data_IF_257204231819
#
_entry.id   IF_257204231819
#
_cell.length_a   1.000
_cell.length_b   1.000
_cell.length_c   1.000
_cell.angle_alpha   90.00
_cell.angle_beta   90.00
_cell.angle_gamma   90.00
#
_symmetry.space_group_name_H-M   'P 1'
#
loop_
_entity.id
_entity.type
_entity.pdbx_description
1 polymer ?
#
# COMPACT_ATOMS: atom_id res chain seq x y z
N UNK A 1 0.13 0.91 17.01
CA UNK A 1 1.22 0.29 15.92
C UNK A 1 1.95 0.51 17.60
N UNK A 2 3.56 -1.03 17.19
CA UNK A 2 4.32 -1.32 18.11
C UNK A 2 5.28 -0.74 17.35
N UNK A 3 5.46 -0.86 16.32
CA UNK A 3 6.59 -0.61 15.45
C UNK A 3 6.44 -0.88 13.94
N UNK A 4 7.13 0.30 13.51
CA UNK A 4 7.01 0.98 11.77
C UNK A 4 8.41 0.08 11.29
N UNK A 5 8.27 -0.51 10.28
CA UNK A 5 9.22 -1.04 9.76
C UNK A 5 9.47 -0.76 7.87
N UNK A 6 9.99 0.14 7.45
CA UNK A 6 10.07 0.14 5.85
C UNK A 6 11.09 -1.00 5.22
N UNK A 7 10.79 -1.80 4.19
CA UNK A 7 12.02 -2.56 3.64
C UNK A 7 12.55 -1.44 2.70
N UNK A 8 14.00 -1.84 2.56
CA UNK A 8 14.50 -1.52 1.65
C UNK A 8 14.30 -1.60 0.51
N UNK A 9 14.43 -0.16 -0.81
CA UNK A 9 14.24 -0.44 -1.97
C UNK A 9 14.89 -0.89 -2.69
N UNK A 10 14.58 -1.78 -3.22
CA UNK A 10 15.66 -2.40 -4.46
C UNK A 10 16.02 -1.65 -5.46
N UNK A 11 17.49 -1.59 -5.18
CA UNK A 11 18.06 -0.17 -5.82
C UNK A 11 17.18 -0.36 -7.63
N UNK A 12 16.74 0.82 -7.79
CA UNK A 12 16.39 1.46 -9.26
C UNK A 12 17.03 2.46 -9.68
N UNK A 13 17.59 2.42 -9.93
CA UNK A 13 18.89 3.67 -10.05
C UNK A 13 18.12 4.62 -11.07
N UNK A 14 17.16 4.08 -11.66
CA UNK A 14 16.27 5.05 -12.60
C UNK A 14 15.08 5.47 -12.07
N UNK A 15 14.62 5.69 -11.19
CA UNK A 15 13.04 5.28 -10.58
C UNK A 15 12.88 7.19 -10.48
N UNK A 16 12.48 7.73 -10.93
CA UNK A 16 11.80 9.27 -10.80
C UNK A 16 11.27 9.41 -9.08
N UNK A 17 10.79 8.01 -8.61
CA UNK A 17 10.45 8.18 -7.05
C UNK A 17 11.58 7.78 -6.35
N UNK A 18 12.55 7.53 -6.12
CA UNK A 18 13.88 7.57 -5.93
C UNK A 18 13.73 8.09 -3.81
N UNK A 19 13.03 9.37 -4.34
CA UNK A 19 13.04 10.21 -2.45
C UNK A 19 11.92 10.17 -2.19
N UNK A 20 10.98 8.96 -2.88
CA UNK A 20 9.43 8.52 -2.22
C UNK A 20 9.91 7.65 -1.17
N UNK A 21 9.46 8.59 0.23
CA UNK A 21 9.80 7.41 1.47
C UNK A 21 8.11 7.22 2.21
N UNK A 22 7.82 5.97 2.89
CA UNK A 22 6.70 5.68 3.71
C UNK A 22 6.64 6.35 5.05
N UNK A 23 6.73 6.99 5.69
CA UNK A 23 6.73 7.14 7.25
C UNK A 23 5.37 6.55 7.36
N UNK A 24 5.31 6.40 9.03
CA UNK A 24 4.49 5.49 9.79
C UNK A 24 3.30 6.71 9.60
N UNK A 25 3.18 7.89 9.84
CA UNK A 25 2.53 8.84 9.77
C UNK A 25 1.41 8.75 8.41
N UNK A 26 2.38 8.22 7.04
CA UNK A 26 1.78 8.07 5.96
C UNK A 26 1.17 6.77 5.89
N UNK A 27 1.78 6.32 6.26
CA UNK A 27 0.76 4.66 6.72
C UNK A 27 -0.42 4.91 7.92
N UNK A 28 -0.44 5.40 8.65
CA UNK A 28 -1.70 5.79 9.21
C UNK A 28 -2.61 6.64 8.61
N UNK A 29 -2.02 7.43 7.51
CA UNK A 29 -3.42 8.30 6.79
C UNK A 29 -3.59 7.92 5.41
N UNK A 30 -2.96 6.52 4.99
CA UNK A 30 -3.59 5.86 4.30
C UNK A 30 -4.36 4.90 4.88
N UNK A 31 -4.34 4.54 6.07
CA UNK A 31 -5.14 3.46 7.04
C UNK A 31 -6.95 4.04 6.68
N UNK A 32 -6.60 5.65 7.07
CA UNK A 32 -7.83 6.44 8.18
C UNK A 32 -8.35 7.11 6.54
N UNK A 33 -7.66 7.48 5.46
CA UNK A 33 -8.37 7.98 3.90
C UNK A 33 -8.47 7.23 3.02
N UNK A 34 -7.66 5.86 2.82
CA UNK A 34 -7.91 5.44 1.36
C UNK A 34 -9.31 4.56 1.66
N UNK A 35 -10.42 3.91 0.58
CA UNK A 35 -11.09 3.11 0.12
C UNK A 35 -10.82 1.76 0.12
N UNK A 36 -11.25 1.02 0.55
CA UNK A 36 -11.20 -0.71 0.33
C UNK A 36 -12.10 -0.88 -1.31
N UNK A 37 -10.91 -1.48 -1.94
CA UNK A 37 -11.21 -1.78 -3.27
C UNK A 37 -11.28 -3.51 -3.32
N UNK A 38 -11.99 -3.82 -4.48
CA UNK A 38 -11.01 -5.14 -4.95
C UNK A 38 -9.91 -5.62 -5.46
N UNK A 39 -9.62 -7.03 -5.19
CA UNK A 39 -8.34 -6.93 -5.81
C UNK A 39 -8.66 -6.70 -7.53
N UNK A 40 -9.58 -7.00 -8.36
CA UNK A 40 -9.16 -6.88 -9.26
C UNK A 40 -9.28 -5.35 -10.00
N UNK A 41 -10.39 -4.62 -9.46
CA UNK A 41 -10.24 -2.84 -9.37
C UNK A 41 -8.32 -2.82 -8.95
N UNK A 42 -8.16 -2.93 -7.89
CA UNK A 42 -6.88 -2.45 -7.61
C UNK A 42 -5.59 -2.57 -8.58
N UNK A 43 -5.58 -3.94 -8.99
CA UNK A 43 -4.52 -4.73 -10.32
C UNK A 43 -4.89 -3.64 -11.86
N UNK A 44 -6.25 -3.42 -11.88
CA UNK A 44 -6.83 -2.64 -12.86
C UNK A 44 -6.25 -0.39 -13.02
N UNK A 45 -6.75 -0.92 -11.48
CA UNK A 45 -6.70 0.64 -11.44
C UNK A 45 -5.63 1.95 -12.04
N UNK A 46 -4.23 1.34 -11.62
CA UNK A 46 -3.36 2.66 -12.05
C UNK A 46 -2.09 1.28 -12.34
N UNK A 47 -2.08 1.08 -13.88
CA UNK A 47 -1.10 0.84 -14.53
C UNK A 47 0.28 1.21 -14.58
N UNK A 48 0.39 2.36 -14.71
CA UNK A 48 1.54 3.74 -14.65
C UNK A 48 2.79 3.36 -13.67
N UNK A 49 2.37 3.49 -12.58
CA UNK A 49 3.34 3.19 -11.23
C UNK A 49 4.50 2.34 -10.88
N UNK A 50 4.38 1.48 -11.04
CA UNK A 50 5.04 -0.24 -10.78
C UNK A 50 6.29 0.37 -10.22
N UNK A 51 6.94 1.31 -10.72
CA UNK A 51 8.72 1.47 -10.74
C UNK A 51 8.85 1.97 -9.05
N UNK A 52 8.35 2.17 -8.09
CA UNK A 52 8.31 3.38 -7.22
C UNK A 52 7.59 2.52 -5.75
N UNK A 53 6.99 1.30 -5.57
CA UNK A 53 6.83 0.67 -4.90
C UNK A 53 7.21 0.54 -3.60
N UNK A 54 6.70 1.44 -2.64
CA UNK A 54 6.96 0.96 -0.94
C UNK A 54 7.11 -0.25 0.16
N UNK A 55 7.35 -0.78 0.10
CA UNK A 55 6.82 -1.84 0.72
C UNK A 55 7.62 -2.31 2.66
N UNK A 56 6.86 -2.65 3.30
CA UNK A 56 7.52 -2.59 4.35
C UNK A 56 6.51 -3.69 6.10
N UNK A 57 6.67 -3.58 6.94
CA UNK A 57 5.84 -4.34 7.80
C UNK A 57 5.57 -3.44 8.95
N UNK A 58 3.98 -3.67 9.93
CA UNK A 58 4.35 -3.16 10.74
C UNK A 58 3.95 -3.95 12.37
N UNK A 59 4.29 -3.87 13.63
CA UNK A 59 4.31 -5.06 14.11
C UNK A 59 2.95 -4.03 15.08
N UNK A 60 1.95 -5.06 15.01
CA UNK A 60 0.67 -4.41 16.07
C UNK A 60 1.32 -4.51 17.81
N UNK A 61 0.05 -4.08 18.21
CA UNK A 61 0.21 -4.46 20.09
C UNK A 61 0.26 -5.47 20.29
N UNK A 62 -0.59 -6.47 19.69
CA UNK A 62 -0.27 -7.83 19.95
C UNK A 62 0.20 -8.71 19.65
N UNK A 63 1.53 -8.01 19.21
CA UNK A 63 2.59 -8.59 18.39
C UNK A 63 2.51 -9.25 16.71
N UNK A 64 1.17 -9.33 16.54
CA UNK A 64 1.03 -10.13 15.31
C UNK A 64 1.47 -8.62 14.01
N UNK A 65 1.87 -9.12 13.34
CA UNK A 65 2.83 -8.49 12.10
C UNK A 65 1.95 -8.25 10.48
N UNK A 66 1.69 -7.08 10.39
CA UNK A 66 0.98 -6.92 9.44
C UNK A 66 2.13 -6.38 8.16
N UNK A 67 1.93 -6.90 6.86
CA UNK A 67 2.71 -6.45 5.71
C UNK A 67 1.92 -5.21 5.06
N UNK A 68 2.90 -4.23 4.41
CA UNK A 68 2.23 -2.76 3.60
C UNK A 68 2.97 -3.15 2.54
N UNK A 69 2.08 -2.40 1.58
CA UNK A 69 2.70 -2.09 0.23
C UNK A 69 2.12 -0.63 0.06
N UNK A 70 2.89 0.24 -0.75
CA UNK A 70 2.05 1.46 -0.97
C UNK A 70 2.33 1.82 -2.13
N UNK A 71 2.18 1.89 -3.36
CA UNK A 71 2.60 2.25 -5.07
C UNK A 71 2.46 3.89 -4.81
N UNK A 72 3.44 4.45 -5.21
CA UNK A 72 3.19 6.26 -5.59
C UNK A 72 1.87 5.95 -6.73
N UNK A 73 1.11 6.94 -6.70
CA UNK A 73 -0.63 7.01 -7.54
C UNK A 73 -1.34 6.84 -7.04
N UNK A 74 -1.29 6.40 -5.21
CA UNK A 74 -2.27 6.70 -4.05
C UNK A 74 -2.94 4.67 -4.11
N UNK A 75 -2.24 3.65 -4.51
CA UNK A 75 -2.63 2.23 -4.21
C UNK A 75 -2.28 1.77 -3.35
N UNK A 76 -2.66 0.96 -2.37
CA UNK A 76 -2.02 0.64 -1.02
C UNK A 76 -2.83 -0.60 -0.85
N UNK A 77 -1.94 -1.89 -0.21
CA UNK A 77 -2.38 -2.90 0.16
C UNK A 77 -1.95 -3.52 1.70
N UNK A 78 -2.42 -4.14 2.33
CA UNK A 78 -2.18 -4.76 3.67
C UNK A 78 -2.13 -6.31 3.53
N UNK A 79 -1.10 -7.02 4.05
CA UNK A 79 -1.12 -8.42 4.00
C UNK A 79 -1.37 -8.49 5.68
N UNK A 80 -2.36 -9.53 5.86
CA UNK A 80 -2.73 -9.78 7.10
C UNK A 80 -1.89 -11.17 7.67
N UNK A 81 -1.19 -11.19 8.74
CA UNK A 81 -0.94 -12.99 9.23
C UNK A 81 -1.40 -14.10 8.56
N UNK A 82 -2.77 -14.03 8.34
CA UNK A 82 -3.67 -15.27 7.64
C UNK A 82 -3.37 -15.34 6.40
N UNK A 83 -2.73 -14.50 5.82
CA UNK A 83 -2.19 -14.17 4.56
C UNK A 83 -3.42 -13.53 3.65
N UNK A 84 -4.18 -13.57 4.09
CA UNK A 84 -5.24 -12.28 3.71
C UNK A 84 -4.54 -10.85 2.93
N UNK A 85 -5.12 -10.68 2.01
CA UNK A 85 -4.98 -8.86 1.57
C UNK A 85 -6.04 -8.29 1.68
N UNK A 86 -5.88 -6.47 1.86
CA UNK A 86 -6.59 -6.04 1.70
C UNK A 86 -6.12 -4.89 0.80
N UNK A 87 -6.72 -4.39 -0.36
CA UNK A 87 -6.31 -3.50 -1.14
C UNK A 87 -7.16 -2.48 -0.94
N UNK A 88 -6.57 -1.14 -0.88
CA UNK A 88 -6.53 0.01 -0.67
C UNK A 88 -6.31 1.12 -1.94
N UNK A 89 -7.13 2.27 -2.34
CA UNK A 89 -7.18 3.15 -3.53
C UNK A 89 -7.42 4.69 -2.96
N UNK A 90 -6.74 5.42 -2.99
CA UNK A 90 -6.76 6.50 -1.96
C UNK A 90 -8.58 7.40 -3.25
N UNK A 91 -8.42 6.93 -4.22
CA UNK A 91 -10.15 8.12 -4.86
C UNK A 91 -10.58 6.72 -4.89
N UNK A 92 -12.09 6.44 -4.42
CA UNK A 92 -12.89 5.94 -4.93
C UNK A 92 -12.98 5.69 -6.15
N UNK A 93 -12.81 4.97 -7.15
CA UNK A 93 -12.70 4.37 -8.56
C UNK A 93 -14.56 4.26 -8.43
N UNK A 94 -15.18 5.12 -9.22
CA UNK A 94 -16.51 4.65 -9.43
C UNK A 94 -16.61 4.13 -10.41
N UNK A 95 -16.04 2.89 -10.20
CA UNK A 95 -16.51 1.44 -11.21
C UNK A 95 -17.56 1.07 -11.07
N UNK A 96 -18.27 0.89 -12.31
CA UNK A 96 -19.82 0.73 -12.39
C UNK A 96 -20.05 -0.73 -12.35
N UNK A 97 -20.24 -1.18 -10.82
CA UNK A 97 -21.08 -2.50 -10.81
C UNK A 97 -21.72 -2.88 -11.63
N UNK A 98 -21.02 -3.98 -12.90
CA UNK A 98 -22.01 -4.55 -13.76
C UNK A 98 -22.69 -4.98 -13.16
N UNK A 99 -24.31 -4.81 -13.38
CA UNK A 99 -25.46 -5.12 -12.86
C UNK A 99 -25.50 -6.49 -14.07
#
# INVERSE_FOLDING_TARGET
MKEFVADPIPFAESSHFKDFKIAQKDLEGILKNYFQVEEEHWRHGYSHVAFGDRTGHVILHDGRKLKWMVKPGGLAWLEFPTGKKMYLAAEKTNWPLKK
#
